data_IF_700803087416
#
_entry.id   IF_700803087416
#
_cell.length_a   1.000
_cell.length_b   1.000
_cell.length_c   1.000
_cell.angle_alpha   90.00
_cell.angle_beta   90.00
_cell.angle_gamma   90.00
#
_symmetry.space_group_name_H-M   'P 1'
#
loop_
_entity.id
_entity.type
_entity.pdbx_description
1 polymer ?
#
# COMPACT_ATOMS: atom_id res chain seq x y z
N UNK A 1 3.73 -1.67 28.95
CA UNK A 1 3.36 -0.19 29.13
C UNK A 1 1.97 -0.14 28.81
N UNK A 2 0.95 0.86 29.50
CA UNK A 2 -0.32 1.21 28.95
C UNK A 2 -0.20 1.89 28.04
N UNK A 3 -1.01 1.90 27.45
CA UNK A 3 -1.23 2.29 25.75
C UNK A 3 -2.45 3.47 25.60
N UNK A 4 -2.99 4.08 25.34
CA UNK A 4 -4.17 5.03 25.06
C UNK A 4 -4.01 5.55 23.62
N UNK A 5 -5.00 5.30 22.95
CA UNK A 5 -5.28 5.85 21.41
C UNK A 5 -6.25 6.76 21.19
N UNK A 6 -5.93 8.13 21.14
CA UNK A 6 -6.96 9.47 21.33
C UNK A 6 -7.05 9.67 19.60
N UNK A 7 -8.86 9.59 19.34
CA UNK A 7 -8.97 10.30 17.87
C UNK A 7 -10.36 11.36 18.03
N UNK A 8 -10.36 12.32 17.47
CA UNK A 8 -10.67 13.08 17.26
C UNK A 8 -12.22 12.99 16.76
N UNK A 9 -12.38 12.55 15.59
CA UNK A 9 -13.77 11.40 15.49
C UNK A 9 -13.48 10.61 16.16
N UNK A 10 -14.76 9.36 15.16
CA UNK A 10 -14.66 8.13 15.16
C UNK A 10 -13.43 7.16 14.76
N UNK A 11 -13.24 6.13 14.82
CA UNK A 11 -11.76 4.97 14.81
C UNK A 11 -12.27 5.22 12.96
N UNK A 12 -11.57 5.27 11.91
CA UNK A 12 -11.76 5.22 10.33
C UNK A 12 -11.91 6.20 10.09
N UNK A 13 -12.63 7.39 10.85
CA UNK A 13 -13.82 8.27 10.21
C UNK A 13 -12.73 9.28 8.76
N UNK A 14 -11.23 9.04 8.71
CA UNK A 14 -10.49 9.72 7.96
C UNK A 14 -10.20 8.97 6.46
N UNK A 15 -8.83 8.94 5.89
CA UNK A 15 -8.38 8.27 4.70
C UNK A 15 -8.67 7.03 5.11
N UNK A 16 -8.12 6.61 6.18
CA UNK A 16 -7.58 5.51 6.32
C UNK A 16 -8.63 4.21 6.21
N UNK A 17 -9.56 4.89 6.45
CA UNK A 17 -10.91 3.44 5.88
C UNK A 17 -11.92 3.95 4.41
N UNK A 18 -11.41 5.32 4.11
CA UNK A 18 -11.72 5.80 2.58
C UNK A 18 -10.94 5.94 1.88
N UNK A 19 -10.43 4.89 1.02
CA UNK A 19 -9.51 4.72 0.15
C UNK A 19 -10.42 3.58 -0.86
N UNK A 20 -9.50 2.95 -1.60
CA UNK A 20 -9.54 1.90 -2.62
C UNK A 20 -9.33 0.21 -1.49
N UNK A 21 -8.13 0.17 -0.84
CA UNK A 21 -7.67 -0.86 -0.27
C UNK A 21 -6.79 -1.17 -1.11
N UNK A 22 -6.18 -0.74 -1.99
CA UNK A 22 -5.14 -1.31 -2.95
C UNK A 22 -3.60 -1.31 -2.55
N UNK A 23 -2.94 -2.15 -1.31
CA UNK A 23 -1.77 -2.47 -0.98
C UNK A 23 -0.53 -2.65 -1.92
N UNK A 24 -0.03 -1.50 -2.84
CA UNK A 24 1.35 -1.88 -4.04
C UNK A 24 2.60 -1.29 -3.39
N UNK A 25 3.32 -1.62 -3.96
CA UNK A 25 4.75 -1.45 -3.94
C UNK A 25 5.04 0.14 -3.99
N UNK A 26 5.80 0.82 -3.41
CA UNK A 26 6.42 2.24 -3.73
C UNK A 26 5.73 3.55 -2.70
N UNK A 27 6.08 4.29 -3.48
CA UNK A 27 5.87 5.42 -2.38
C UNK A 27 5.10 6.70 -3.05
N UNK A 28 4.33 7.72 -2.93
CA UNK A 28 3.80 8.97 -3.60
C UNK A 28 4.75 9.49 -4.72
N UNK A 29 5.71 9.58 -4.13
CA UNK A 29 6.87 10.28 -5.35
C UNK A 29 7.29 8.81 -5.93
N UNK A 30 7.21 8.16 -7.74
CA UNK A 30 8.28 7.51 -7.88
C UNK A 30 9.20 7.12 -7.96
N UNK A 31 9.71 5.57 -7.93
CA UNK A 31 11.01 5.24 -7.34
C UNK A 31 12.11 5.86 -8.24
N UNK A 32 12.01 5.87 -9.27
CA UNK A 32 13.13 6.58 -10.75
C UNK A 32 13.49 7.66 -10.08
N UNK A 33 12.50 8.66 -9.52
CA UNK A 33 12.50 10.12 -8.94
C UNK A 33 13.47 9.83 -7.67
N UNK A 34 12.70 8.97 -6.67
CA UNK A 34 13.64 8.72 -5.60
C UNK A 34 14.96 8.33 -5.65
N UNK A 35 15.27 7.60 -6.62
CA UNK A 35 16.35 7.02 -7.23
C UNK A 35 17.59 8.04 -7.55
N UNK A 36 16.95 9.14 -8.36
CA UNK A 36 17.81 9.74 -8.66
C UNK A 36 18.00 11.37 -7.86
N UNK A 37 17.60 11.72 -6.60
CA UNK A 37 17.08 12.42 -5.81
C UNK A 37 18.24 12.05 -4.74
N UNK A 38 17.90 10.67 -4.03
CA UNK A 38 18.93 10.36 -2.72
C UNK A 38 19.89 9.58 -2.91
N UNK A 39 19.69 9.12 -4.15
CA UNK A 39 20.93 7.60 -5.17
C UNK A 39 20.11 6.47 -4.62
N UNK A 40 20.78 5.54 -5.15
CA UNK A 40 20.90 3.82 -5.57
C UNK A 40 20.20 3.42 -3.84
N UNK A 41 21.37 3.64 -2.66
CA UNK A 41 21.42 2.93 -1.19
C UNK A 41 19.37 3.20 -0.83
N UNK A 42 19.09 4.56 -0.57
CA UNK A 42 17.97 4.82 -0.17
C UNK A 42 17.09 4.60 -1.18
N UNK A 43 16.76 4.44 -1.94
CA UNK A 43 15.92 4.61 -3.26
C UNK A 43 15.71 2.91 -2.72
N UNK A 44 16.66 1.73 -2.68
CA UNK A 44 16.45 0.54 -2.29
C UNK A 44 16.06 0.24 -0.87
N UNK A 45 16.18 0.97 0.43
CA UNK A 45 16.12 0.76 1.32
C UNK A 45 14.55 1.02 1.16
N UNK A 46 14.04 2.71 1.00
CA UNK A 46 12.90 2.80 0.20
C UNK A 46 11.35 1.99 -0.08
N UNK A 47 12.71 1.22 -1.61
CA UNK A 47 11.78 0.35 -1.93
C UNK A 47 11.20 -1.12 -1.60
N UNK A 48 12.21 -1.53 -0.37
CA UNK A 48 12.17 -2.59 0.37
C UNK A 48 11.15 -2.32 1.51
N UNK A 49 11.38 -0.69 2.16
CA UNK A 49 10.57 -1.12 3.21
C UNK A 49 8.73 -0.89 2.89
N UNK A 50 8.62 -0.34 1.52
CA UNK A 50 7.14 -0.52 0.82
C UNK A 50 6.97 -1.88 0.55
N UNK A 51 7.93 -2.65 0.19
CA UNK A 51 7.23 -4.06 -0.27
C UNK A 51 7.12 -4.91 1.30
N UNK A 52 7.86 -5.04 2.03
CA UNK A 52 7.73 -5.20 3.52
C UNK A 52 6.54 -5.06 4.34
N UNK A 53 6.09 -3.81 4.17
CA UNK A 53 4.70 -2.83 4.59
C UNK A 53 3.65 -4.20 3.79
N UNK A 54 3.76 -4.66 2.91
CA UNK A 54 2.95 -5.49 2.00
C UNK A 54 2.70 -6.61 3.15
N UNK A 55 3.67 -7.26 3.03
CA UNK A 55 4.01 -8.30 3.94
C UNK A 55 3.46 -8.39 5.61
N UNK A 56 3.74 -7.24 6.05
CA UNK A 56 3.57 -6.99 7.50
C UNK A 56 2.22 -6.57 7.16
N UNK A 57 0.97 -6.32 6.68
CA UNK A 57 -0.46 -6.43 6.62
C UNK A 57 -0.72 -7.78 6.23
N UNK A 58 -0.29 -8.69 5.15
CA UNK A 58 -0.73 -10.13 5.13
C UNK A 58 -0.34 -10.82 6.64
N UNK A 59 0.71 -10.70 7.69
CA UNK A 59 1.49 -11.09 8.56
C UNK A 59 -0.01 -10.56 9.77
N UNK A 60 -0.33 -9.08 9.99
CA UNK A 60 -1.27 -8.62 10.47
C UNK A 60 -2.77 -9.76 10.90
N UNK A 61 -3.09 -9.31 9.55
CA UNK A 61 -4.49 -10.19 8.77
C UNK A 61 -4.31 -11.53 9.03
N UNK A 62 -3.60 -12.76 9.10
CA UNK A 62 -3.46 -14.12 9.65
C UNK A 62 -3.41 -13.79 10.85
N UNK A 63 -2.29 -13.22 11.37
CA UNK A 63 -2.32 -13.35 13.37
C UNK A 63 -3.50 -12.88 14.06
N UNK A 64 -4.32 -12.13 13.57
CA UNK A 64 -5.33 -11.54 14.49
C UNK A 64 -7.02 -11.88 13.51
N UNK A 65 -6.37 -12.45 12.54
CA UNK A 65 -7.69 -13.03 11.75
C UNK A 65 -8.67 -12.14 11.50
N UNK A 66 -7.83 -10.85 10.87
CA UNK A 66 -9.01 -9.91 10.72
C UNK A 66 -9.74 -10.32 9.32
N UNK A 67 -11.38 -10.32 9.30
CA UNK A 67 -11.87 -10.21 7.95
C UNK A 67 -11.80 -8.61 7.48
N UNK A 68 -11.33 -8.73 6.72
CA UNK A 68 -11.21 -7.69 5.52
C UNK A 68 -10.84 -7.65 4.29
N UNK A 69 -11.47 -8.98 3.69
CA UNK A 69 -11.21 -9.12 2.58
C UNK A 69 -10.14 -9.33 1.81
N UNK A 70 -8.70 -9.41 2.47
CA UNK A 70 -7.45 -9.22 2.09
C UNK A 70 -6.95 -10.41 0.91
N UNK A 71 -6.69 -9.99 -0.30
CA UNK A 71 -6.31 -10.51 -1.51
C UNK A 71 -5.00 -10.44 -2.34
N UNK A 72 -3.88 -11.19 -1.97
CA UNK A 72 -2.90 -10.93 -2.84
C UNK A 72 -2.59 -11.69 -4.31
N UNK A 73 -3.59 -10.98 -5.11
CA UNK A 73 -4.00 -11.58 -6.28
C UNK A 73 -3.13 -10.46 -7.47
N UNK A 74 -1.89 -9.44 -6.67
CA UNK A 74 -1.04 -8.63 -7.70
C UNK A 74 -1.99 -7.42 -7.69
N UNK A 75 -0.95 -6.94 -9.30
CA UNK A 75 -1.75 -5.34 -9.43
C UNK A 75 -1.74 -5.05 -10.64
N UNK A 76 -2.48 -4.78 -11.67
CA UNK A 76 -2.00 -4.20 -13.21
C UNK A 76 -2.40 -2.65 -13.39
N UNK A 77 -1.03 -2.04 -13.82
CA UNK A 77 -1.19 -0.96 -14.11
C UNK A 77 -1.29 -0.79 -15.93
N UNK A 78 -2.62 -0.05 -16.04
CA UNK A 78 -2.75 -0.03 -17.30
C UNK A 78 -2.37 1.32 -18.01
N UNK A 79 -2.19 0.84 -19.57
CA UNK A 79 -1.63 2.04 -20.85
C UNK A 79 -3.47 2.06 -21.33
N UNK A 80 -3.65 3.70 -20.53
CA UNK A 80 -4.98 4.42 -21.24
C UNK A 80 -4.94 5.06 -22.19
N UNK A 81 -3.37 5.18 -23.10
CA UNK A 81 -3.15 5.96 -24.17
C UNK A 81 -2.19 4.99 -24.85
N UNK A 82 -1.63 5.19 -26.31
CA UNK A 82 -0.58 4.32 -26.88
C UNK A 82 0.82 4.52 -26.70
N UNK A 83 0.79 5.65 -26.13
CA UNK A 83 1.98 6.48 -25.97
C UNK A 83 2.61 5.75 -24.26
N UNK A 84 1.80 5.25 -23.28
CA UNK A 84 1.72 4.81 -21.83
C UNK A 84 2.51 3.69 -22.05
N UNK A 85 2.10 2.54 -23.06
CA UNK A 85 2.64 1.34 -23.20
C UNK A 85 3.82 0.92 -23.37
N UNK A 86 4.61 2.08 -24.38
CA UNK A 86 5.96 1.79 -24.11
C UNK A 86 6.95 2.04 -22.96
N UNK A 87 6.41 3.39 -21.98
CA UNK A 87 6.65 3.67 -20.83
C UNK A 87 6.59 2.55 -19.93
N UNK A 88 5.39 2.10 -20.04
CA UNK A 88 5.62 0.64 -18.72
C UNK A 88 6.41 -0.36 -19.31
N UNK A 89 6.49 -0.76 -20.40
CA UNK A 89 7.74 -1.83 -20.79
C UNK A 89 9.01 -1.26 -19.81
N UNK A 90 9.21 -0.28 -20.31
CA UNK A 90 10.59 0.32 -19.84
C UNK A 90 10.66 0.47 -18.61
N UNK A 91 9.85 1.21 -17.70
CA UNK A 91 9.38 1.19 -16.31
C UNK A 91 9.78 -0.05 -15.79
N UNK A 92 9.34 -1.28 -16.14
CA UNK A 92 9.35 -2.48 -15.35
C UNK A 92 10.66 -2.88 -15.40
N UNK A 93 11.14 -3.21 -16.96
CA UNK A 93 12.43 -3.70 -17.57
C UNK A 93 13.69 -2.98 -16.45
N UNK A 94 13.51 -1.38 -16.08
CA UNK A 94 14.21 -0.61 -15.19
C UNK A 94 13.89 -1.16 -14.06
N UNK A 95 12.83 -1.39 -13.41
CA UNK A 95 12.95 -2.00 -11.69
C UNK A 95 13.23 -3.26 -11.86
N UNK A 96 13.08 -4.09 -13.12
CA UNK A 96 14.12 -5.33 -12.62
C UNK A 96 15.21 -5.23 -12.79
N UNK A 97 15.99 -4.46 -13.51
CA UNK A 97 17.53 -4.54 -13.49
C UNK A 97 17.78 -3.54 -12.29
N UNK A 98 16.98 -2.45 -11.72
CA UNK A 98 17.71 -1.54 -10.72
C UNK A 98 17.03 -2.17 -9.08
N UNK A 99 15.99 -3.10 -9.03
CA UNK A 99 15.33 -3.39 -8.11
C UNK A 99 15.23 -5.20 -7.54
N UNK A 100 15.62 -5.82 -8.98
CA UNK A 100 15.53 -6.75 -8.72
C UNK A 100 13.79 -7.65 -9.05
N UNK A 101 13.22 -6.53 -8.90
CA UNK A 101 11.53 -6.07 -9.20
C UNK A 101 10.90 -6.53 -9.93
N UNK A 102 10.01 -8.60 -10.58
CA UNK A 102 10.05 -8.67 -11.33
C UNK A 102 8.45 -7.90 -11.75
N UNK A 103 8.38 -7.69 -13.00
CA UNK A 103 6.76 -7.23 -13.64
C UNK A 103 6.94 -7.82 -14.95
N UNK A 104 5.27 -8.45 -14.90
CA UNK A 104 5.25 -8.82 -16.66
C UNK A 104 4.79 -8.24 -17.35
N UNK A 105 5.17 -7.82 -18.59
CA UNK A 105 3.97 -6.77 -19.60
C UNK A 105 3.33 -7.39 -20.46
N UNK A 106 2.25 -7.01 -20.50
CA UNK A 106 1.17 -7.60 -21.41
C UNK A 106 0.67 -6.40 -22.31
N UNK A 107 0.51 -7.09 -23.99
CA UNK A 107 0.74 -6.04 -25.07
C UNK A 107 -0.86 -5.88 -24.83
N UNK A 108 -1.27 -5.15 -25.45
CA UNK A 108 -2.35 -4.21 -26.44
C UNK A 108 -3.43 -5.87 -26.67
N UNK A 109 -2.95 -6.01 -27.71
CA UNK A 109 -3.55 -7.00 -27.91
C UNK A 109 -3.77 -8.45 -27.02
N UNK A 110 -3.35 -8.63 -25.98
CA UNK A 110 -3.72 -9.77 -24.78
C UNK A 110 -4.47 -9.44 -23.37
N UNK A 111 -4.55 -7.81 -23.42
CA UNK A 111 -4.92 -7.15 -22.33
C UNK A 111 -6.55 -7.78 -21.97
N UNK A 112 -7.30 -8.26 -23.21
CA UNK A 112 -8.91 -8.96 -22.77
C UNK A 112 -8.86 -10.07 -22.02
N UNK A 113 -7.65 -11.06 -22.14
CA UNK A 113 -7.54 -11.89 -21.58
C UNK A 113 -7.20 -11.70 -20.01
N UNK A 114 -6.55 -10.73 -19.61
CA UNK A 114 -6.48 -10.25 -18.05
C UNK A 114 -7.56 -9.49 -17.47
N UNK A 115 -8.56 -8.41 -18.32
CA UNK A 115 -8.99 -7.59 -17.49
C UNK A 115 -10.51 -7.31 -18.08
N UNK A 116 -10.82 -8.31 -19.05
CA UNK A 116 -12.13 -8.68 -20.01
C UNK A 116 -12.59 -7.34 -20.42
N UNK A 117 -11.26 -5.99 -21.14
CA UNK A 117 -11.41 -5.25 -22.09
C UNK A 117 -10.69 -5.04 -22.95
N UNK A 118 -11.18 -4.11 -23.99
CA UNK A 118 -9.94 -4.08 -25.16
C UNK A 118 -10.04 -2.44 -25.38
N UNK A 119 -10.35 -1.67 -23.88
CA UNK A 119 -10.14 -0.32 -24.00
C UNK A 119 -8.79 -0.03 -23.50
N UNK A 120 -7.91 -0.85 -23.45
CA UNK A 120 -6.11 -0.58 -23.10
C UNK A 120 -4.95 -0.89 -23.89
N UNK A 121 -4.11 -0.12 -24.08
CA UNK A 121 -2.99 -0.49 -24.37
C UNK A 121 -1.98 -1.21 -24.24
N UNK A 122 -2.24 -1.82 -22.88
CA UNK A 122 -1.41 -2.77 -22.36
C UNK A 122 -1.13 -2.82 -20.79
N UNK A 123 -0.82 -3.61 -20.23
CA UNK A 123 -0.84 -3.83 -18.98
C UNK A 123 0.86 -3.72 -18.59
N UNK A 124 1.46 -3.26 -17.14
CA UNK A 124 2.29 -3.66 -16.30
C UNK A 124 1.98 -4.40 -14.98
N UNK A 125 2.09 -6.01 -14.74
CA UNK A 125 1.16 -6.56 -13.83
C UNK A 125 2.42 -7.11 -12.61
N UNK A 126 2.28 -7.37 -11.54
CA UNK A 126 2.98 -7.34 -10.60
C UNK A 126 2.12 -8.38 -9.66
N UNK A 127 2.63 -9.67 -8.88
CA UNK A 127 2.49 -10.30 -8.38
C UNK A 127 2.58 -10.25 -6.39
N UNK A 128 3.54 -9.22 -6.24
CA UNK A 128 3.21 -9.30 -4.82
C UNK A 128 2.22 -8.21 -4.05
N UNK A 129 1.83 -7.61 -5.05
CA UNK A 129 0.66 -6.25 -4.11
C UNK A 129 -0.78 -6.88 -4.12
N UNK A 130 -1.38 -6.54 -3.00
CA UNK A 130 -2.61 -6.87 -2.61
C UNK A 130 -3.85 -6.22 -3.05
N UNK A 131 -5.08 -6.23 -2.21
CA UNK A 131 -5.97 -5.37 -1.88
C UNK A 131 -7.05 -6.02 -0.71
N UNK A 132 -7.42 -5.15 0.06
CA UNK A 132 -8.80 -5.47 0.91
C UNK A 132 -9.56 -4.12 1.05
N UNK A 133 -10.53 -4.33 2.25
CA UNK A 133 -11.43 -3.81 2.74
C UNK A 133 -10.93 -2.86 3.14
N UNK A 134 -10.67 -1.54 3.29
CA UNK A 134 -10.14 -0.30 4.03
C UNK A 134 -10.71 -0.37 5.41
N UNK A 135 -12.08 -0.03 5.36
CA UNK A 135 -12.75 0.40 6.42
C UNK A 135 -12.93 -1.15 7.49
N UNK A 136 -13.02 -2.67 7.03
CA UNK A 136 -12.61 -3.58 7.75
C UNK A 136 -11.80 -3.96 8.20
N UNK A 137 -10.48 -3.64 7.89
CA UNK A 137 -8.99 -3.48 8.03
C UNK A 137 -8.74 -2.84 9.32
N UNK A 138 -9.29 -1.54 9.11
CA UNK A 138 -9.01 -0.23 10.35
C UNK A 138 -9.89 -0.84 11.37
N UNK A 139 -11.07 -1.55 11.50
CA UNK A 139 -11.61 -2.08 12.68
C UNK A 139 -11.62 -3.34 13.34
N UNK A 140 -10.82 -3.96 12.49
CA UNK A 140 -9.92 -5.23 12.49
C UNK A 140 -9.14 -5.09 13.68
N UNK A 141 -8.23 -4.27 13.32
CA UNK A 141 -7.18 -3.23 13.80
C UNK A 141 -7.84 -2.38 15.73
N UNK A 142 -8.58 -2.18 15.38
CA UNK A 142 -9.20 -0.94 16.36
C UNK A 142 -9.75 -2.60 17.56
N UNK A 143 -10.45 -3.56 17.12
CA UNK A 143 -10.94 -4.35 18.23
C UNK A 143 -9.64 -5.19 18.58
N UNK A 144 -8.62 -5.53 18.03
CA UNK A 144 -7.42 -6.17 18.10
C UNK A 144 -6.89 -5.39 19.34
N UNK A 145 -6.35 -4.39 19.06
CA UNK A 145 -5.70 -3.08 19.71
C UNK A 145 -6.38 -3.02 20.92
N UNK A 146 -7.82 -3.24 20.98
CA UNK A 146 -8.78 -3.40 22.36
C UNK A 146 -8.57 -4.44 23.53
N UNK A 147 -8.79 -5.75 22.47
CA UNK A 147 -8.51 -7.12 23.06
C UNK A 147 -6.80 -7.24 23.44
N UNK A 148 -5.65 -6.63 23.19
CA UNK A 148 -4.67 -6.52 23.71
C UNK A 148 -4.59 -5.33 24.64
N UNK A 149 -5.83 -4.61 25.42
CA UNK A 149 -5.77 -3.81 26.43
C UNK A 149 -5.23 -2.30 26.57
N UNK A 150 -5.57 -2.22 24.87
CA UNK A 150 -4.93 -0.57 24.47
C UNK A 150 -6.63 0.40 24.66
N UNK A 151 -6.53 1.29 25.09
CA UNK A 151 -7.93 1.66 25.54
C UNK A 151 -7.94 3.05 24.01
N UNK A 152 -8.80 2.85 23.60
CA UNK A 152 -9.45 3.87 22.41
C UNK A 152 -10.45 5.12 22.92
N UNK A 153 -10.13 6.05 22.82
CA UNK A 153 -10.54 7.07 22.85
C UNK A 153 -11.33 7.84 21.79
N UNK A 154 -12.54 7.75 21.29
CA UNK A 154 -13.16 8.64 20.10
C UNK A 154 -13.65 9.71 20.61
N UNK A 155 -14.04 10.93 19.34
CA UNK A 155 -14.35 12.01 20.29
C UNK A 155 -13.18 12.82 21.35
N UNK A 156 -12.40 12.74 21.11
CA UNK A 156 -11.37 12.83 21.88
C UNK A 156 -10.04 14.02 21.28
N UNK A 157 -10.36 15.27 21.26
CA UNK A 157 -8.91 15.92 21.13
C UNK A 157 -7.89 16.22 21.43
N UNK A 158 -6.74 16.38 20.70
CA UNK A 158 -5.48 16.85 21.41
C UNK A 158 -5.61 18.24 21.03
N UNK A 159 -5.55 18.93 22.01
CA UNK A 159 -5.48 20.41 22.15
C UNK A 159 -4.14 20.92 22.02
N UNK A 160 -3.16 20.68 22.89
CA UNK A 160 -1.87 21.16 23.48
C UNK A 160 -0.79 19.52 23.97
N UNK A 161 0.34 19.38 23.40
CA UNK A 161 1.61 19.01 23.96
C UNK A 161 2.43 19.64 24.56
N UNK A 162 2.58 19.58 26.21
CA UNK A 162 3.60 19.74 26.64
C UNK A 162 4.85 19.26 26.96
N UNK A 163 5.77 19.48 26.62
CA UNK A 163 7.28 18.83 26.92
C UNK A 163 7.51 18.86 28.10
N UNK A 164 7.42 17.80 29.24
CA UNK A 164 7.53 17.93 30.65
C UNK A 164 9.87 17.60 30.74
N UNK A 165 10.01 18.95 31.10
CA UNK A 165 11.85 18.72 31.68
C UNK A 165 11.71 17.46 32.32
N UNK A 166 10.98 16.48 32.82
CA UNK A 166 11.55 15.44 33.81
C UNK A 166 11.50 14.19 33.11
N UNK A 167 12.57 14.08 31.95
CA UNK A 167 13.03 12.93 31.64
C UNK A 167 13.90 13.20 30.61
#
# INVERSE_FOLDING_TARGET
ASVTVLDRNTIGWGASSRNGGMATPGLKQGIQKIYRMYGSKLAHEFWKASVDAIDLIEEIVKEHSIDCDWQRNGHASLATKPSHAPWLKQYGSWLEKKFGHVQNYIPGNQIRDEIGSDAYYGALTDEISGGLHASKYVYGLATTISNLGVQLCEQTDVLDIEKNDSN
#
